data_IF_865429943813
#
_entry.id   IF_865429943813
#
_cell.length_a   1.000
_cell.length_b   1.000
_cell.length_c   1.000
_cell.angle_alpha   90.00
_cell.angle_beta   90.00
_cell.angle_gamma   90.00
#
_symmetry.space_group_name_H-M   'P 1'
#
loop_
_entity.id
_entity.type
_entity.pdbx_description
1 polymer ?
#
# COMPACT_ATOMS: atom_id res chain seq x y z
N UNK A 1 -28.98 -3.36 1.19
CA UNK A 1 -27.85 -2.97 1.93
C UNK A 1 -26.61 -3.34 0.98
N UNK A 2 -25.43 -2.51 1.91
CA UNK A 2 -24.23 -2.34 0.89
C UNK A 2 -23.62 -3.53 0.91
N UNK A 3 -23.44 -3.38 -0.86
CA UNK A 3 -22.24 -4.58 -0.86
C UNK A 3 -20.74 -4.61 -0.48
N UNK A 4 -20.14 -5.80 -0.44
CA UNK A 4 -18.49 -5.87 -0.06
C UNK A 4 -18.09 -4.84 -1.00
N UNK A 5 -17.81 -4.87 -2.72
CA UNK A 5 -17.20 -4.03 -3.43
C UNK A 5 -17.41 -2.08 -2.86
N UNK A 6 -18.85 -2.21 -2.34
CA UNK A 6 -19.32 -0.87 -2.05
C UNK A 6 -18.56 -0.39 -1.04
N UNK A 7 -18.23 -1.58 0.29
CA UNK A 7 -17.47 -1.14 0.93
C UNK A 7 -15.97 -1.05 1.48
N UNK A 8 -15.59 -1.91 -0.09
CA UNK A 8 -14.54 -2.00 -0.02
C UNK A 8 -13.75 -0.44 -0.73
N UNK A 9 -14.40 0.05 -1.73
CA UNK A 9 -14.34 1.80 -2.17
C UNK A 9 -14.57 2.79 -1.11
N UNK A 10 -15.40 2.35 -0.32
CA UNK A 10 -15.53 3.45 0.69
C UNK A 10 -14.23 3.68 1.59
N UNK A 11 -13.63 2.42 2.26
CA UNK A 11 -12.79 1.68 3.02
C UNK A 11 -11.22 2.44 2.54
N UNK A 12 -11.17 1.63 0.88
CA UNK A 12 -10.05 2.30 0.59
C UNK A 12 -9.62 3.89 0.10
N UNK A 13 -10.81 4.35 -0.23
CA UNK A 13 -10.89 6.14 -0.13
C UNK A 13 -11.11 6.89 1.35
N UNK A 14 -10.78 6.51 2.53
CA UNK A 14 -10.79 6.52 3.46
C UNK A 14 -9.49 6.14 3.97
N UNK A 15 -8.74 5.41 3.74
CA UNK A 15 -7.26 4.89 3.96
C UNK A 15 -6.26 5.29 3.21
N UNK A 16 -6.45 5.74 1.64
CA UNK A 16 -5.61 6.40 0.42
C UNK A 16 -4.65 7.70 1.45
N UNK A 17 -5.54 8.46 1.81
CA UNK A 17 -4.64 10.14 2.29
C UNK A 17 -3.72 9.61 3.83
N UNK A 18 -4.23 9.08 4.12
CA UNK A 18 -3.17 8.18 5.52
C UNK A 18 -2.01 7.45 5.47
N UNK A 19 -1.82 6.63 3.91
CA UNK A 19 -0.65 5.91 3.24
C UNK A 19 0.20 7.17 3.02
N UNK A 20 -0.43 8.23 2.59
CA UNK A 20 0.15 9.22 1.58
C UNK A 20 0.75 9.88 2.62
N UNK A 21 0.31 10.52 4.48
CA UNK A 21 0.93 11.09 5.24
C UNK A 21 1.74 10.52 6.03
N UNK A 22 1.80 8.82 6.26
CA UNK A 22 2.89 8.57 6.46
C UNK A 22 4.22 8.36 5.44
N UNK A 23 3.92 8.40 4.34
CA UNK A 23 5.16 8.23 3.43
C UNK A 23 5.88 9.48 3.42
N UNK A 24 5.21 10.56 3.49
CA UNK A 24 5.06 12.09 3.54
C UNK A 24 6.57 12.34 4.77
N UNK A 25 5.85 11.66 5.78
CA UNK A 25 6.67 11.60 7.10
C UNK A 25 7.59 11.18 7.13
N UNK A 26 7.98 10.15 6.09
CA UNK A 26 9.54 9.79 6.22
C UNK A 26 10.92 10.49 5.59
N UNK A 27 11.70 11.00 6.88
CA UNK A 27 12.67 11.64 6.70
C UNK A 27 13.65 11.04 5.61
N UNK A 28 14.19 12.02 4.34
CA UNK A 28 15.26 11.82 3.55
C UNK A 28 16.38 11.28 3.69
N UNK A 29 16.78 11.60 5.32
CA UNK A 29 18.12 11.41 5.73
C UNK A 29 18.57 10.10 6.45
N UNK A 30 17.00 9.72 6.62
CA UNK A 30 17.40 8.19 7.41
C UNK A 30 16.34 6.88 6.74
N UNK A 31 16.31 6.96 5.58
CA UNK A 31 15.87 5.69 4.62
C UNK A 31 16.62 4.32 4.70
N UNK A 32 17.96 4.48 4.95
CA UNK A 32 18.84 3.08 5.67
C UNK A 32 18.23 2.87 7.33
N UNK A 33 16.98 3.35 8.24
CA UNK A 33 17.07 2.85 9.16
C UNK A 33 15.70 1.58 9.84
N UNK A 34 16.57 0.84 10.44
CA UNK A 34 16.00 -0.49 10.32
C UNK A 34 15.95 -0.31 12.07
N UNK A 35 14.44 -1.04 12.80
CA UNK A 35 14.51 -1.13 14.49
C UNK A 35 15.31 -2.72 14.53
N UNK A 36 15.68 -3.67 13.41
CA UNK A 36 16.28 -4.64 14.16
C UNK A 36 16.90 -5.27 12.40
N UNK A 37 17.99 -6.01 12.39
CA UNK A 37 19.19 -6.21 11.30
C UNK A 37 18.17 -7.39 10.36
N UNK A 38 17.11 -7.88 10.80
CA UNK A 38 15.87 -8.86 9.85
C UNK A 38 15.01 -7.94 9.11
N UNK A 39 14.93 -6.77 9.78
CA UNK A 39 13.70 -5.96 9.24
C UNK A 39 14.20 -5.25 8.18
N UNK A 40 12.94 -4.66 7.31
CA UNK A 40 13.15 -4.01 6.00
C UNK A 40 13.90 -2.36 6.64
N UNK A 41 14.29 -1.85 5.84
CA UNK A 41 14.47 -0.41 5.87
C UNK A 41 13.06 0.60 6.00
N UNK A 42 13.56 1.98 6.28
CA UNK A 42 12.34 2.74 6.27
C UNK A 42 12.31 2.88 4.39
N UNK A 43 13.76 2.92 4.05
CA UNK A 43 12.96 3.11 1.86
C UNK A 43 12.47 1.80 2.13
N UNK A 44 12.78 -0.03 2.07
CA UNK A 44 12.28 -0.51 1.60
C UNK A 44 10.93 -1.15 2.05
N UNK A 45 10.09 -0.25 3.11
CA UNK A 45 8.82 -0.92 3.78
C UNK A 45 7.97 -0.23 3.08
N UNK A 46 8.53 1.59 2.92
CA UNK A 46 8.32 2.38 2.13
C UNK A 46 7.77 2.11 0.59
N UNK A 47 8.30 1.66 0.00
CA UNK A 47 8.78 1.37 -0.97
C UNK A 47 7.69 0.30 -1.88
N UNK A 48 7.26 -0.97 -1.01
CA UNK A 48 6.52 -2.37 -0.64
C UNK A 48 5.14 -1.65 -0.83
N UNK A 49 4.36 -0.57 0.12
CA UNK A 49 3.70 0.56 -0.46
C UNK A 49 3.20 0.59 -1.93
N UNK A 50 4.40 1.22 -2.35
CA UNK A 50 4.28 1.78 -3.86
C UNK A 50 3.92 0.56 -4.74
N UNK A 51 5.05 -0.96 -5.21
CA UNK A 51 4.75 -1.75 -5.40
C UNK A 51 4.00 -2.71 -5.34
N UNK A 52 2.92 -2.85 -4.02
CA UNK A 52 1.76 -3.27 -3.83
C UNK A 52 0.58 -2.76 -4.61
N UNK A 53 0.54 -0.89 -4.65
CA UNK A 53 -0.32 -0.52 -5.86
C UNK A 53 -0.20 -0.39 -7.03
N UNK A 54 1.17 -0.69 -7.37
CA UNK A 54 1.23 -0.76 -8.73
C UNK A 54 1.44 -2.90 -9.24
N UNK A 55 1.73 -3.46 -8.30
CA UNK A 55 0.60 -4.39 -8.57
C UNK A 55 -0.74 -4.68 -8.99
N UNK A 56 -1.42 -3.73 -7.94
CA UNK A 56 -3.10 -4.09 -8.44
C UNK A 56 -3.58 -3.43 -9.26
N UNK A 57 -2.35 -2.63 -10.03
CA UNK A 57 -2.89 -2.09 -10.92
C UNK A 57 -2.98 -2.85 -12.42
N UNK A 58 -1.77 -3.61 -12.41
CA UNK A 58 -1.61 -4.34 -13.18
C UNK A 58 -2.31 -5.53 -13.18
N UNK A 59 -2.69 -6.32 -12.31
CA UNK A 59 -3.85 -7.34 -12.01
C UNK A 59 -4.85 -7.39 -12.44
N UNK A 60 -5.41 -5.70 -12.04
CA UNK A 60 -6.91 -5.06 -12.20
C UNK A 60 -6.91 -4.96 -13.93
N UNK A 61 -6.38 -4.66 -14.90
CA UNK A 61 -6.10 -4.81 -16.29
C UNK A 61 -5.46 -5.86 -16.72
N UNK A 62 -4.71 -6.48 -16.56
CA UNK A 62 -4.53 -7.98 -16.92
C UNK A 62 -4.81 -9.39 -16.50
N UNK A 63 -5.94 -9.20 -15.52
CA UNK A 63 -6.05 -10.69 -14.53
C UNK A 63 -5.16 -11.61 -13.90
N UNK A 64 -3.88 -11.00 -14.45
CA UNK A 64 -2.26 -11.88 -13.53
C UNK A 64 -1.16 -10.73 -13.72
N UNK A 65 -0.37 -11.48 -12.28
CA UNK A 65 0.24 -9.66 -11.53
C UNK A 65 1.60 -10.58 -11.31
N UNK A 66 2.67 -10.73 -11.62
CA UNK A 66 3.97 -11.78 -10.76
C UNK A 66 4.79 -10.73 -10.10
N UNK A 67 4.76 -11.01 -8.70
CA UNK A 67 5.36 -10.00 -7.84
C UNK A 67 6.82 -10.35 -7.70
N UNK A 68 7.52 -9.15 -8.31
CA UNK A 68 9.41 -9.25 -7.70
C UNK A 68 9.60 -7.97 -7.24
N UNK A 69 10.32 -8.38 -6.49
CA UNK A 69 10.77 -7.32 -5.47
C UNK A 69 12.07 -6.43 -5.90
N UNK A 70 11.65 -5.11 -6.08
CA UNK A 70 12.10 -4.07 -7.46
C UNK A 70 13.09 -3.75 -6.54
N UNK A 71 14.97 -3.02 -6.05
CA UNK A 71 15.14 -1.78 -6.16
C UNK A 71 14.52 -0.77 -5.67
N UNK A 72 14.08 -0.29 -4.31
CA UNK A 72 13.75 1.41 -4.39
C UNK A 72 14.37 2.36 -4.50
N UNK A 73 13.62 3.91 -5.21
CA UNK A 73 13.87 4.88 -5.65
C UNK A 73 14.89 5.52 -4.55
N UNK A 74 16.03 6.40 -4.55
CA UNK A 74 16.71 6.85 -3.78
C UNK A 74 16.37 8.19 -3.46
N UNK A 75 14.92 8.11 -3.57
CA UNK A 75 13.84 9.83 -3.04
C UNK A 75 12.85 9.10 -2.44
N UNK A 76 12.33 9.66 -1.05
CA UNK A 76 11.36 9.64 -0.54
C UNK A 76 10.07 10.60 -1.45
N UNK A 77 10.41 11.45 -2.18
CA UNK A 77 9.68 11.95 -2.97
C UNK A 77 9.10 11.07 -4.28
N UNK A 78 10.21 10.35 -4.99
CA UNK A 78 9.62 9.68 -5.95
C UNK A 78 9.01 8.04 -5.63
N UNK A 79 9.22 7.79 -3.99
CA UNK A 79 8.30 6.56 -3.91
C UNK A 79 6.50 7.36 -3.78
N UNK A 80 6.85 8.36 -2.97
CA UNK A 80 5.45 8.70 -2.96
C UNK A 80 5.17 9.05 -4.29
N UNK A 81 5.54 10.02 -5.20
CA UNK A 81 5.23 10.12 -6.27
C UNK A 81 4.34 8.60 -7.19
N UNK A 82 5.18 7.28 -6.93
CA UNK A 82 4.81 6.38 -7.30
C UNK A 82 3.40 5.45 -6.22
N UNK A 83 3.57 5.75 -5.34
CA UNK A 83 2.35 5.08 -4.53
C UNK A 83 0.96 6.34 -4.86
N UNK A 84 1.07 7.67 -5.28
CA UNK A 84 -0.09 8.39 -5.39
C UNK A 84 -0.55 8.13 -6.75
N UNK A 85 0.18 7.90 -7.82
CA UNK A 85 0.13 7.76 -9.49
C UNK A 85 -0.35 6.50 -9.53
N UNK A 86 0.08 5.30 -8.70
CA UNK A 86 -0.49 3.63 -8.87
C UNK A 86 -2.31 3.69 -7.98
N UNK A 87 -1.94 4.31 -7.17
CA UNK A 87 -3.17 4.17 -6.01
C UNK A 87 -4.51 5.04 -7.01
N UNK A 88 -4.04 5.92 -7.85
CA UNK A 88 -4.89 6.71 -8.74
C UNK A 88 -5.57 5.62 -10.08
N UNK A 89 -4.85 5.30 -10.31
CA UNK A 89 -4.87 3.83 -11.51
C UNK A 89 -5.67 2.84 -11.02
N UNK A 90 -5.39 2.28 -9.65
CA UNK A 90 -6.40 1.29 -8.95
C UNK A 90 -7.39 1.95 -8.86
N UNK A 91 -7.66 3.67 -8.23
CA UNK A 91 -9.01 3.75 -7.37
C UNK A 91 -10.02 4.01 -8.79
N UNK A 92 -9.10 4.52 -9.84
CA UNK A 92 -10.11 4.81 -11.48
C UNK A 92 -10.90 3.30 -12.07
N UNK A 93 -9.99 2.31 -12.10
CA UNK A 93 -10.43 0.70 -12.57
C UNK A 93 -11.39 -0.12 -11.05
N UNK A 94 -11.07 0.62 -9.66
CA UNK A 94 -12.00 -0.02 -8.93
C UNK A 94 -13.46 0.43 -8.76
N UNK A 95 -13.59 1.89 -9.28
CA UNK A 95 -14.58 2.36 -9.60
C UNK A 95 -15.52 1.65 -11.15
N UNK A 96 -14.96 1.62 -11.96
CA UNK A 96 -15.32 0.55 -12.93
C UNK A 96 -15.39 -1.28 -12.46
N UNK A 97 -15.64 -1.61 -11.76
CA UNK A 97 -15.60 -2.78 -11.30
C UNK A 97 -16.88 -3.05 -11.59
N UNK A 98 -17.72 -4.23 -11.66
CA UNK A 98 -19.14 -4.75 -11.63
C UNK A 98 -18.79 -5.97 -10.22
N UNK A 99 -20.02 -6.50 -10.21
CA UNK A 99 -20.04 -7.50 -9.01
C UNK A 99 -19.25 -8.46 -9.94
N UNK A 100 -19.20 -9.28 -11.60
CA UNK A 100 -18.99 -10.01 -12.01
C UNK A 100 -17.71 -9.93 -12.01
N UNK A 101 -17.33 -8.70 -12.26
CA UNK A 101 -15.89 -8.11 -12.25
C UNK A 101 -15.15 -8.62 -11.29
N UNK A 102 -15.72 -7.92 -9.95
CA UNK A 102 -15.42 -8.28 -8.46
C UNK A 102 -15.45 -9.82 -7.95
N UNK A 103 -15.69 -10.94 -8.75
CA UNK A 103 -15.60 -12.52 -8.53
C UNK A 103 -14.88 -13.01 -9.40
N UNK A 104 -14.41 -12.19 -10.35
CA UNK A 104 -13.55 -13.03 -11.61
C UNK A 104 -12.25 -13.31 -10.92
N UNK A 105 -11.86 -14.16 -11.92
CA UNK A 105 -10.30 -14.78 -11.40
C UNK A 105 -9.23 -14.15 -11.46
N UNK A 106 -8.30 -13.34 -10.55
CA UNK A 106 -7.15 -13.30 -10.82
C UNK A 106 -5.82 -14.46 -10.36
N UNK A 107 -4.79 -14.33 -11.01
CA UNK A 107 -3.66 -14.71 -10.73
C UNK A 107 -2.35 -14.02 -9.77
N UNK A 108 -1.32 -14.20 -8.83
CA UNK A 108 -0.14 -13.77 -8.99
C UNK A 108 0.75 -14.82 -8.54
N UNK A 109 1.51 -14.50 -9.48
CA UNK A 109 2.78 -15.48 -9.63
C UNK A 109 3.78 -15.20 -8.51
N UNK A 110 4.17 -15.76 -7.55
CA UNK A 110 5.11 -15.51 -6.80
C UNK A 110 6.50 -16.16 -7.22
N UNK A 111 7.65 -15.28 -7.05
CA UNK A 111 9.29 -15.65 -7.21
C UNK A 111 9.55 -16.70 -6.83
N UNK A 112 10.08 -17.91 -6.94
CA UNK A 112 10.33 -19.49 -6.79
C UNK A 112 9.44 -20.27 -7.73
N UNK A 113 8.13 -19.71 -8.19
CA UNK A 113 7.40 -20.71 -8.86
C UNK A 113 5.66 -21.35 -8.51
N UNK A 114 5.50 -20.71 -7.49
CA UNK A 114 4.50 -20.68 -6.42
C UNK A 114 3.06 -19.54 -7.56
N UNK A 115 2.29 -19.79 -7.24
CA UNK A 115 1.18 -19.05 -7.81
C UNK A 115 0.10 -18.79 -6.66
N UNK A 116 -0.48 -17.09 -7.01
CA UNK A 116 -1.87 -17.48 -5.63
C UNK A 116 -2.89 -17.11 -6.83
N UNK A 117 -4.31 -17.95 -7.08
CA UNK A 117 -5.39 -17.66 -7.81
C UNK A 117 -6.50 -17.27 -6.78
N UNK A 118 -7.28 -15.92 -7.04
CA UNK A 118 -8.32 -16.06 -6.19
C UNK A 118 -9.45 -14.99 -6.68
N UNK A 119 -10.55 -14.33 -6.30
CA UNK A 119 -11.26 -13.52 -6.62
C UNK A 119 -10.56 -12.19 -6.51
N UNK A 120 -10.94 -11.69 -7.80
CA UNK A 120 -10.17 -9.91 -8.23
C UNK A 120 -10.32 -9.07 -6.45
N UNK A 121 -11.51 -9.35 -5.75
CA UNK A 121 -12.42 -8.59 -4.72
C UNK A 121 -11.10 -8.79 -3.35
N UNK A 122 -10.77 -10.84 -3.39
CA UNK A 122 -9.89 -10.86 -2.05
C UNK A 122 -8.56 -10.17 -2.39
N UNK A 123 -8.10 -10.05 -3.52
CA UNK A 123 -6.58 -10.24 -4.06
C UNK A 123 -6.70 -7.92 -3.66
N UNK A 124 -7.77 -7.51 -3.45
CA UNK A 124 -7.64 -5.99 -3.42
C UNK A 124 -7.71 -5.92 -1.85
N UNK A 125 -9.08 -7.28 -1.19
CA UNK A 125 -9.11 -6.67 0.67
C UNK A 125 -7.33 -7.25 0.78
N UNK A 126 -6.67 -8.49 0.36
CA UNK A 126 -5.52 -8.86 0.79
C UNK A 126 -4.43 -7.66 0.56
N UNK A 127 -4.26 -6.77 -0.49
CA UNK A 127 -3.38 -5.75 -0.37
C UNK A 127 -3.36 -5.24 0.27
N UNK A 128 -4.85 -4.26 0.78
CA UNK A 128 -5.38 -3.15 1.45
C UNK A 128 -4.98 -3.49 2.85
N UNK A 129 -5.58 -4.85 3.09
CA UNK A 129 -4.63 -5.38 4.73
C UNK A 129 -3.58 -5.21 4.85
N UNK A 130 -2.84 -6.12 3.90
CA UNK A 130 -1.10 -6.15 3.97
C UNK A 130 -0.91 -4.61 3.94
N UNK A 131 -0.70 -3.67 3.15
CA UNK A 131 -0.54 -2.21 3.21
C UNK A 131 -0.77 -1.50 4.44
N UNK A 132 -2.32 -1.57 4.94
CA UNK A 132 -2.45 -1.39 6.61
C UNK A 132 -1.12 -1.68 7.12
N UNK A 133 -1.01 -3.24 7.04
CA UNK A 133 -0.01 -3.19 7.84
C UNK A 133 1.41 -2.76 7.77
N UNK A 134 1.48 -2.87 6.80
CA UNK A 134 3.24 -1.90 6.53
C UNK A 134 3.32 -0.53 6.83
N UNK A 135 2.13 0.40 6.64
CA UNK A 135 1.86 1.15 7.11
C UNK A 135 1.89 1.41 8.67
N UNK A 136 1.69 0.53 9.38
CA UNK A 136 1.50 0.37 10.91
C UNK A 136 3.01 0.14 11.05
N UNK A 137 3.58 -0.34 10.11
CA UNK A 137 5.31 -0.81 10.81
C UNK A 137 6.48 0.27 10.73
N UNK A 138 5.58 1.44 9.49
CA UNK A 138 6.66 2.71 9.01
C UNK A 138 6.06 3.28 10.00
N UNK A 139 4.88 3.50 10.60
CA UNK A 139 4.21 4.57 11.58
C UNK A 139 5.95 4.13 13.33
N UNK A 140 6.19 2.92 13.31
CA UNK A 140 6.77 2.99 14.61
C UNK A 140 8.24 3.21 14.43
N UNK A 141 8.57 3.57 13.22
CA UNK A 141 10.11 3.76 12.51
C UNK A 141 10.18 5.20 12.59
N UNK A 142 8.80 6.09 12.68
CA UNK A 142 9.21 7.56 12.28
C UNK A 142 9.85 8.18 13.60
N UNK A 143 9.24 8.15 14.81
CA UNK A 143 9.83 8.78 15.84
C UNK A 143 11.45 8.09 15.80
N UNK A 144 12.11 6.97 15.92
CA UNK A 144 13.31 6.60 16.48
C UNK A 144 13.94 7.16 15.13
N UNK A 145 13.44 7.91 13.76
CA UNK A 145 14.30 8.76 12.61
C UNK A 145 13.98 10.25 13.15
N UNK A 146 13.35 10.56 13.93
CA UNK A 146 13.26 12.01 14.19
C UNK A 146 12.37 12.46 13.83
N UNK A 147 11.18 12.14 12.86
CA UNK A 147 10.05 12.40 12.52
C UNK A 147 9.18 12.34 13.71
N UNK A 148 7.86 12.89 12.64
CA UNK A 148 6.12 12.90 13.44
C UNK A 148 5.75 11.74 13.09
N UNK A 149 4.63 11.20 13.97
CA UNK A 149 3.83 10.23 13.63
C UNK A 149 2.45 11.28 13.30
N UNK A 150 2.14 10.91 11.73
CA UNK A 150 0.80 11.44 11.75
C UNK A 150 -0.70 10.93 12.50
N UNK A 151 -1.93 12.39 12.82
CA UNK A 151 -2.76 11.13 12.89
C UNK A 151 -3.42 10.46 11.95
N UNK A 152 -3.70 8.75 12.05
CA UNK A 152 -4.49 7.75 11.41
C UNK A 152 -5.75 7.76 11.81
N UNK A 153 -6.46 6.70 12.96
CA UNK A 153 -7.28 6.39 12.89
C UNK A 153 -7.55 7.47 14.09
N UNK A 154 -6.85 8.66 14.47
CA UNK A 154 -6.80 9.49 15.83
C UNK A 154 -5.73 10.37 15.85
N UNK A 155 -6.27 10.93 17.18
CA UNK A 155 -4.67 11.37 17.50
C UNK A 155 -3.57 10.88 17.71
N UNK A 156 -2.55 11.81 17.49
CA UNK A 156 -1.34 10.94 17.83
C UNK A 156 -0.84 12.00 18.89
N UNK A 157 0.57 11.28 19.78
CA UNK A 157 1.23 12.66 20.25
C UNK A 157 1.95 13.74 19.66
N UNK A 158 2.05 13.19 18.73
CA UNK A 158 2.61 14.33 17.61
C UNK A 158 1.70 15.02 16.88
N UNK A 159 0.69 14.82 16.49
CA UNK A 159 -0.58 15.20 15.33
C UNK A 159 -1.58 15.42 16.33
N UNK A 160 -2.69 16.11 16.48
CA UNK A 160 -3.95 15.95 17.73
C UNK A 160 -4.73 15.74 16.93
N UNK A 161 -4.54 15.14 15.68
CA UNK A 161 -5.18 15.53 14.12
C UNK A 161 -6.43 16.32 13.99
N UNK A 162 -7.38 16.63 12.94
CA UNK A 162 -8.45 17.70 12.35
C UNK A 162 -9.77 17.38 12.70
#
# INVERSE_FOLDING_TARGET
MQTNLEFYRETRKAELPKFVSVLKAVPQGRLDYRPDPKARTAQELAWVLAQEEAALATLLETGTVEWMEEKPPARVDDIVSAFETSAAAVSQQVEKLDAAAWDRKGKMLMGGGGAWEDGIGQFLWGFLLDAIHHRGQLTTYLRPMGSKVPSIYGPSADDPGQ
#
